data_IF_206303838416
#
_entry.id   IF_206303838416
#
_cell.length_a   1.000
_cell.length_b   1.000
_cell.length_c   1.000
_cell.angle_alpha   90.00
_cell.angle_beta   90.00
_cell.angle_gamma   90.00
#
_symmetry.space_group_name_H-M   'P 1'
#
loop_
_entity.id
_entity.type
_entity.pdbx_description
1 polymer ?
#
# COMPACT_ATOMS: atom_id res chain seq x y z
N UNK A 1 -27.36 -18.35 13.92
CA UNK A 1 -27.43 -17.35 13.38
C UNK A 1 -28.58 -16.25 12.99
N UNK A 2 -28.50 -15.33 13.69
CA UNK A 2 -30.25 -14.42 13.99
C UNK A 2 -30.17 -13.87 12.30
N UNK A 3 -32.07 -14.07 12.28
CA UNK A 3 -32.35 -13.84 11.04
C UNK A 3 -31.94 -12.45 10.25
N UNK A 4 -31.57 -11.31 11.26
CA UNK A 4 -31.02 -10.47 10.76
C UNK A 4 -29.63 -10.53 10.31
N UNK A 5 -28.57 -11.59 10.43
CA UNK A 5 -27.09 -11.84 10.35
C UNK A 5 -27.42 -13.06 8.76
N UNK A 6 -28.65 -13.75 8.55
CA UNK A 6 -28.81 -14.54 7.68
C UNK A 6 -29.33 -13.01 6.23
N UNK A 7 -29.91 -12.26 6.76
CA UNK A 7 -30.29 -11.68 5.95
C UNK A 7 -29.38 -10.34 5.33
N UNK A 8 -28.30 -9.91 6.10
CA UNK A 8 -27.16 -9.26 5.44
C UNK A 8 -26.16 -10.02 5.17
N UNK A 9 -25.86 -11.41 5.39
CA UNK A 9 -25.24 -12.60 4.70
C UNK A 9 -25.48 -12.37 3.32
N UNK A 10 -26.74 -12.76 2.83
CA UNK A 10 -27.61 -12.71 1.69
C UNK A 10 -27.52 -11.87 0.77
N UNK A 11 -27.26 -10.65 1.53
CA UNK A 11 -27.19 -9.04 0.67
C UNK A 11 -25.86 -8.84 0.18
N UNK A 12 -24.64 -9.48 1.16
CA UNK A 12 -23.25 -9.03 0.99
C UNK A 12 -23.05 -10.32 -0.38
N UNK A 13 -23.28 -11.43 -0.38
CA UNK A 13 -23.69 -12.23 -1.49
C UNK A 13 -23.76 -12.03 -3.04
N UNK A 14 -25.18 -10.83 -2.53
CA UNK A 14 -25.84 -10.88 -3.69
C UNK A 14 -24.78 -8.92 -4.59
N UNK A 15 -23.90 -8.40 -3.90
CA UNK A 15 -22.90 -7.80 -3.53
C UNK A 15 -21.49 -8.01 -4.70
N UNK A 16 -20.89 -9.38 -4.15
CA UNK A 16 -19.83 -10.00 -4.48
C UNK A 16 -19.66 -10.32 -6.05
N UNK A 17 -20.72 -10.91 -5.98
CA UNK A 17 -21.27 -11.73 -7.72
C UNK A 17 -21.63 -10.66 -8.68
N UNK A 18 -20.82 -10.58 -9.54
CA UNK A 18 -21.02 -9.48 -10.54
C UNK A 18 -22.02 -10.19 -11.73
N UNK A 19 -22.73 -11.01 -11.81
CA UNK A 19 -24.16 -11.13 -12.17
C UNK A 19 -25.26 -11.10 -11.35
N UNK A 20 -25.19 -10.60 -10.11
CA UNK A 20 -26.62 -10.26 -9.14
C UNK A 20 -26.65 -8.85 -9.09
N UNK A 21 -25.40 -7.83 -9.06
CA UNK A 21 -25.56 -6.72 -8.95
C UNK A 21 -26.74 -5.71 -9.69
N UNK A 22 -27.57 -5.19 -9.05
CA UNK A 22 -28.67 -4.36 -9.79
C UNK A 22 -27.91 -4.00 -10.72
N UNK A 23 -28.95 -3.58 -11.91
CA UNK A 23 -28.30 -2.95 -12.79
C UNK A 23 -28.43 -1.13 -12.17
N UNK A 24 -27.63 -0.19 -12.77
CA UNK A 24 -28.15 0.79 -12.53
C UNK A 24 -27.16 1.42 -13.86
N UNK A 25 -28.23 2.78 -14.37
CA UNK A 25 -27.55 3.21 -15.67
C UNK A 25 -26.54 4.39 -15.24
N UNK A 26 -26.49 4.73 -14.08
CA UNK A 26 -25.38 5.83 -13.38
C UNK A 26 -24.09 5.31 -13.23
N UNK A 27 -23.68 4.29 -12.79
CA UNK A 27 -23.13 3.71 -12.60
C UNK A 27 -22.55 2.59 -13.46
N UNK A 28 -21.06 2.70 -14.30
CA UNK A 28 -20.50 1.73 -15.09
C UNK A 28 -20.12 0.38 -14.64
N UNK A 29 -19.92 0.56 -13.13
CA UNK A 29 -19.49 -0.73 -12.62
C UNK A 29 -20.34 -2.05 -11.41
N UNK A 30 -21.71 -0.59 -12.23
CA UNK A 30 -22.65 -1.86 -12.37
C UNK A 30 -23.55 -3.02 -13.31
N UNK A 31 -22.71 -2.44 -14.59
CA UNK A 31 -23.11 -3.07 -15.42
C UNK A 31 -22.60 -4.44 -15.99
N UNK A 32 -23.42 -5.19 -16.11
CA UNK A 32 -23.49 -6.86 -16.55
C UNK A 32 -22.24 -7.12 -17.22
N UNK A 33 -21.69 -7.86 -17.52
CA UNK A 33 -20.10 -8.26 -18.45
C UNK A 33 -20.42 -8.25 -19.96
N UNK A 34 -21.95 -8.42 -20.80
CA UNK A 34 -22.27 -8.47 -21.64
C UNK A 34 -22.27 -6.83 -22.14
N UNK A 35 -23.07 -6.30 -21.41
CA UNK A 35 -23.54 -4.57 -21.22
C UNK A 35 -22.18 -3.73 -21.67
N UNK A 36 -21.37 -4.54 -20.73
CA UNK A 36 -20.20 -3.14 -20.08
C UNK A 36 -19.04 -3.49 -21.82
N UNK A 37 -18.64 -4.59 -21.69
CA UNK A 37 -17.73 -5.36 -23.15
C UNK A 37 -18.24 -4.47 -24.07
N UNK A 38 -19.66 -4.64 -24.53
CA UNK A 38 -20.54 -3.94 -25.08
C UNK A 38 -19.99 -2.45 -25.75
N UNK A 39 -20.48 -1.91 -24.55
CA UNK A 39 -19.86 -0.13 -24.15
C UNK A 39 -18.58 -0.04 -24.58
N UNK A 40 -17.92 -1.12 -24.22
CA UNK A 40 -16.41 -0.54 -24.41
C UNK A 40 -16.05 -0.27 -25.61
N UNK A 41 -16.29 -1.78 -26.46
CA UNK A 41 -15.88 -2.03 -27.59
C UNK A 41 -16.45 -0.83 -28.90
N UNK A 42 -18.16 -0.39 -28.65
CA UNK A 42 -18.48 0.41 -28.83
C UNK A 42 -17.76 2.16 -29.53
N UNK A 43 -17.46 2.44 -28.18
CA UNK A 43 -17.06 3.68 -27.86
C UNK A 43 -15.73 3.72 -28.50
N UNK A 44 -14.50 2.49 -28.05
CA UNK A 44 -13.51 2.20 -28.95
C UNK A 44 -13.57 2.16 -29.82
N UNK A 45 -14.50 1.76 -30.98
CA UNK A 45 -14.34 1.33 -32.42
C UNK A 45 -14.75 3.08 -33.05
N UNK A 46 -15.73 3.50 -32.25
CA UNK A 46 -16.18 4.89 -32.84
C UNK A 46 -15.14 6.01 -32.54
N UNK A 47 -13.96 6.06 -31.42
CA UNK A 47 -12.71 6.76 -31.16
C UNK A 47 -12.04 6.22 -32.78
N UNK A 48 -11.74 5.31 -32.62
CA UNK A 48 -10.95 4.55 -33.16
C UNK A 48 -11.43 5.02 -35.03
N UNK A 49 -12.61 5.02 -35.61
CA UNK A 49 -13.20 5.88 -36.58
C UNK A 49 -12.92 7.23 -36.70
N UNK A 50 -13.16 7.57 -35.63
CA UNK A 50 -12.77 9.14 -35.80
C UNK A 50 -11.08 9.81 -35.68
N UNK A 51 -10.56 9.04 -35.20
CA UNK A 51 -8.65 9.20 -35.47
C UNK A 51 -8.60 8.34 -36.72
N UNK A 52 -9.50 7.67 -37.25
CA UNK A 52 -8.58 7.16 -38.77
C UNK A 52 -8.93 7.81 -39.77
N UNK A 53 -10.23 8.80 -39.54
CA UNK A 53 -10.25 9.79 -40.74
C UNK A 53 -10.00 11.02 -40.03
N UNK A 54 -9.68 11.39 -39.03
CA UNK A 54 -9.02 12.39 -38.79
C UNK A 54 -6.91 12.69 -39.58
N UNK A 55 -6.25 11.10 -38.84
CA UNK A 55 -5.64 10.94 -39.92
C UNK A 55 -5.39 10.92 -41.78
N UNK A 56 -6.34 10.71 -41.96
CA UNK A 56 -6.31 10.51 -43.64
C UNK A 56 -7.12 12.12 -43.85
N UNK A 57 -7.50 12.64 -43.17
CA UNK A 57 -8.10 14.05 -43.28
C UNK A 57 -9.33 14.49 -44.29
N UNK A 58 -10.34 12.69 -44.02
CA UNK A 58 -11.59 12.59 -44.36
C UNK A 58 -12.25 13.40 -43.37
N UNK A 59 -13.51 13.91 -43.75
CA UNK A 59 -14.78 14.87 -43.17
C UNK A 59 -15.49 13.55 -42.34
N UNK A 60 -16.12 13.72 -41.05
CA UNK A 60 -16.64 12.89 -40.24
C UNK A 60 -17.79 12.16 -41.24
N UNK A 61 -18.28 12.39 -41.81
CA UNK A 61 -19.59 11.68 -42.54
C UNK A 61 -19.15 11.17 -43.64
N UNK A 62 -17.85 11.30 -44.06
CA UNK A 62 -17.12 10.24 -45.11
C UNK A 62 -17.70 8.78 -44.90
N UNK A 63 -18.39 7.75 -45.42
CA UNK A 63 -18.20 6.33 -45.11
C UNK A 63 -19.11 5.76 -43.85
N UNK A 64 -19.87 7.26 -43.02
CA UNK A 64 -20.55 7.13 -42.13
C UNK A 64 -21.39 5.63 -41.72
N UNK A 65 -22.36 5.47 -43.09
CA UNK A 65 -23.11 4.51 -43.12
C UNK A 65 -22.24 3.07 -43.15
N UNK A 66 -21.31 2.91 -43.76
CA UNK A 66 -20.52 1.59 -43.48
C UNK A 66 -19.86 1.31 -42.18
N UNK A 67 -19.28 2.20 -41.81
CA UNK A 67 -18.58 2.52 -40.26
C UNK A 67 -19.44 1.92 -39.31
N UNK A 68 -21.10 2.79 -39.03
CA UNK A 68 -22.18 2.29 -38.39
C UNK A 68 -22.33 1.05 -38.51
N UNK A 69 -22.34 0.24 -39.43
CA UNK A 69 -22.50 -1.14 -39.93
C UNK A 69 -21.33 -1.91 -39.27
N UNK A 70 -19.81 -1.49 -38.83
CA UNK A 70 -18.76 -1.98 -38.38
C UNK A 70 -19.10 -2.27 -37.47
N UNK A 71 -19.12 -0.49 -36.29
CA UNK A 71 -19.49 -0.74 -34.97
C UNK A 71 -20.77 -1.03 -34.41
N UNK A 72 -21.50 -1.34 -35.30
CA UNK A 72 -22.62 -2.35 -34.56
C UNK A 72 -22.54 -4.08 -34.54
N UNK A 73 -21.29 -4.14 -35.95
CA UNK A 73 -20.96 -5.99 -35.40
C UNK A 73 -20.16 -5.87 -35.12
N UNK A 74 -18.90 -5.19 -34.79
CA UNK A 74 -18.00 -5.24 -33.40
C UNK A 74 -18.81 -5.16 -32.02
N UNK A 75 -19.60 -4.47 -31.86
CA UNK A 75 -20.53 -4.27 -30.66
C UNK A 75 -21.49 -5.56 -30.15
N UNK A 76 -22.05 -5.89 -31.56
CA UNK A 76 -22.74 -7.42 -31.07
C UNK A 76 -22.01 -8.59 -30.71
N UNK A 77 -20.62 -8.56 -31.71
CA UNK A 77 -19.57 -9.63 -31.07
C UNK A 77 -18.98 -9.80 -29.95
N UNK A 78 -18.78 -8.57 -29.34
CA UNK A 78 -18.54 -8.32 -27.99
C UNK A 78 -19.82 -8.52 -26.62
N UNK A 79 -20.81 -8.23 -27.49
CA UNK A 79 -21.72 -8.52 -26.32
C UNK A 79 -21.71 -9.94 -26.33
N UNK A 80 -21.66 -10.55 -27.48
CA UNK A 80 -21.77 -12.27 -27.60
C UNK A 80 -20.28 -12.67 -26.35
N UNK A 81 -19.53 -12.42 -26.64
CA UNK A 81 -18.26 -12.24 -26.26
C UNK A 81 -18.41 -12.22 -24.35
N UNK A 82 -19.48 -11.44 -24.10
CA UNK A 82 -19.78 -10.57 -22.67
C UNK A 82 -20.69 -11.93 -22.28
N UNK A 83 -21.45 -11.75 -22.98
CA UNK A 83 -22.11 -13.55 -22.45
C UNK A 83 -21.31 -14.68 -22.37
N UNK A 84 -20.70 -14.83 -23.23
CA UNK A 84 -19.87 -16.47 -22.88
C UNK A 84 -19.12 -16.00 -21.77
N UNK A 85 -18.49 -15.09 -21.16
CA UNK A 85 -17.70 -14.65 -20.09
C UNK A 85 -18.69 -14.78 -18.63
N UNK A 86 -19.56 -13.98 -18.81
CA UNK A 86 -20.58 -14.17 -17.95
C UNK A 86 -20.98 -15.44 -17.29
N UNK A 87 -21.68 -16.26 -18.44
CA UNK A 87 -21.70 -17.90 -18.23
C UNK A 87 -20.42 -18.74 -17.70
N UNK A 88 -19.10 -18.39 -17.94
CA UNK A 88 -18.29 -19.42 -17.47
C UNK A 88 -17.73 -18.56 -16.42
N UNK A 89 -18.05 -17.47 -15.58
CA UNK A 89 -17.73 -16.84 -14.62
C UNK A 89 -19.18 -17.31 -13.41
N UNK A 90 -20.50 -17.74 -13.91
CA UNK A 90 -21.56 -18.44 -13.11
C UNK A 90 -21.40 -19.72 -12.92
N UNK A 91 -20.19 -20.54 -13.96
CA UNK A 91 -20.31 -22.09 -13.63
C UNK A 91 -19.34 -22.30 -12.47
N UNK A 92 -18.45 -21.43 -13.05
CA UNK A 92 -16.94 -21.16 -12.26
C UNK A 92 -17.52 -20.77 -10.70
N UNK A 93 -18.12 -20.11 -10.31
CA UNK A 93 -18.86 -19.71 -8.97
C UNK A 93 -19.83 -21.05 -8.33
N UNK A 94 -20.59 -21.70 -9.60
CA UNK A 94 -21.15 -22.76 -9.06
C UNK A 94 -20.20 -23.92 -8.78
N UNK A 95 -18.93 -24.13 -9.01
CA UNK A 95 -18.25 -25.03 -9.01
C UNK A 95 -17.60 -24.85 -7.76
N UNK A 96 -17.00 -23.56 -7.86
CA UNK A 96 -16.67 -23.38 -6.11
C UNK A 96 -17.78 -23.44 -4.62
N UNK A 97 -18.65 -22.74 -5.04
CA UNK A 97 -20.37 -23.03 -3.49
C UNK A 97 -20.19 -24.62 -3.47
N UNK A 98 -19.89 -25.16 -4.84
CA UNK A 98 -20.23 -26.87 -4.44
C UNK A 98 -18.75 -27.32 -4.02
N UNK A 99 -17.67 -26.83 -4.28
CA UNK A 99 -16.44 -27.44 -3.39
C UNK A 99 -16.20 -26.92 -2.27
N UNK A 100 -16.59 -25.90 -1.58
CA UNK A 100 -16.57 -25.28 -0.94
C UNK A 100 -17.82 -25.64 0.38
N UNK A 101 -18.65 -26.58 0.09
CA UNK A 101 -19.75 -27.41 0.48
C UNK A 101 -19.60 -28.66 0.70
N UNK A 102 -18.93 -29.06 -0.05
CA UNK A 102 -17.79 -30.42 0.08
C UNK A 102 -16.99 -30.66 0.95
N UNK A 103 -16.30 -29.65 1.00
CA UNK A 103 -14.74 -29.59 1.81
C UNK A 103 -14.41 -28.01 2.56
N UNK A 104 -15.16 -27.99 3.92
CA UNK A 104 -15.31 -27.02 4.66
C UNK A 104 -13.84 -27.12 5.43
N UNK A 105 -13.31 -28.53 5.91
CA UNK A 105 -11.50 -28.29 5.99
C UNK A 105 -10.83 -27.59 5.64
N UNK A 106 -10.83 -27.19 4.53
CA UNK A 106 -10.03 -26.69 3.20
C UNK A 106 -9.75 -25.41 3.75
N UNK A 107 -10.86 -24.65 3.92
CA UNK A 107 -11.03 -22.86 4.31
C UNK A 107 -11.33 -22.97 5.88
N UNK A 108 -11.25 -23.94 6.55
CA UNK A 108 -10.83 -23.44 8.15
C UNK A 108 -9.88 -22.98 8.55
N UNK A 109 -8.27 -23.48 7.41
CA UNK A 109 -7.25 -22.72 7.38
C UNK A 109 -7.36 -21.08 7.26
N UNK A 110 -7.92 -20.72 6.47
CA UNK A 110 -8.24 -18.90 6.80
C UNK A 110 -8.92 -18.35 7.56
N UNK A 111 -9.95 -19.12 8.22
CA UNK A 111 -10.00 -18.84 9.82
C UNK A 111 -9.30 -18.56 10.88
N UNK A 112 -8.70 -20.04 11.16
CA UNK A 112 -6.92 -20.40 11.71
C UNK A 112 -6.19 -19.33 11.59
N UNK A 113 -5.99 -18.76 10.32
CA UNK A 113 -4.92 -17.61 10.14
C UNK A 113 -5.14 -16.27 11.03
N UNK A 114 -6.64 -15.76 10.55
CA UNK A 114 -7.05 -14.90 11.00
C UNK A 114 -7.45 -14.88 12.63
N UNK A 115 -7.68 -16.13 13.40
CA UNK A 115 -7.82 -16.67 14.30
C UNK A 115 -6.72 -16.97 15.84
N UNK A 116 -5.76 -17.81 15.20
CA UNK A 116 -4.73 -17.70 15.81
C UNK A 116 -3.37 -17.76 15.08
N UNK A 117 -3.22 -16.29 15.60
CA UNK A 117 -1.57 -16.21 16.22
C UNK A 117 -1.41 -16.82 16.85
N UNK A 118 -0.33 -17.40 17.94
CA UNK A 118 -0.02 -18.07 18.92
C UNK A 118 -0.03 -16.64 19.56
N UNK A 119 -0.95 -16.49 20.85
CA UNK A 119 -0.81 -15.64 21.62
C UNK A 119 -1.37 -16.67 23.07
N UNK A 120 0.14 -16.53 24.06
CA UNK A 120 -0.09 -17.01 24.96
C UNK A 120 -0.81 -16.44 25.88
N UNK A 121 -1.90 -17.35 26.60
CA UNK A 121 -2.69 -17.26 27.76
C UNK A 121 -2.24 -15.85 28.53
N UNK A 122 -3.29 -15.11 28.21
CA UNK A 122 -4.63 -14.25 29.16
C UNK A 122 -6.16 -14.15 28.60
N UNK A 123 -6.67 -15.64 28.14
CA UNK A 123 -7.83 -15.80 28.13
C UNK A 123 -9.25 -15.43 28.68
N UNK A 124 -9.33 -13.57 28.64
CA UNK A 124 -11.22 -13.57 29.09
C UNK A 124 -10.72 -12.25 28.56
N UNK A 125 -9.25 -11.40 28.70
CA UNK A 125 -9.95 -9.42 28.33
C UNK A 125 -9.89 -9.43 26.71
N UNK A 126 -9.02 -10.46 26.42
CA UNK A 126 -8.50 -9.77 24.93
C UNK A 126 -9.98 -10.05 23.41
N UNK A 127 -10.12 -11.46 24.26
CA UNK A 127 -11.46 -12.16 23.88
C UNK A 127 -12.44 -10.85 23.42
N UNK A 128 -12.94 -10.57 24.65
CA UNK A 128 -14.12 -9.74 24.87
C UNK A 128 -13.74 -8.55 24.25
N UNK A 129 -12.39 -7.78 24.29
CA UNK A 129 -12.12 -6.62 23.60
C UNK A 129 -11.95 -6.34 22.13
N UNK A 130 -12.22 -7.71 21.19
CA UNK A 130 -12.41 -7.90 20.39
C UNK A 130 -13.52 -8.00 19.71
N UNK A 131 -14.75 -8.52 20.13
CA UNK A 131 -16.11 -8.74 20.02
C UNK A 131 -16.39 -7.74 20.63
N UNK A 132 -15.68 -6.88 21.30
CA UNK A 132 -16.46 -4.88 22.26
C UNK A 132 -16.03 -4.63 20.60
N UNK A 133 -14.83 -4.68 19.88
CA UNK A 133 -14.49 -3.71 18.73
C UNK A 133 -15.09 -4.47 17.26
N UNK A 134 -15.65 -5.91 17.19
CA UNK A 134 -16.14 -5.54 16.34
C UNK A 134 -17.63 -5.16 16.56
N UNK A 135 -18.42 -5.42 17.91
CA UNK A 135 -19.78 -4.73 18.51
C UNK A 135 -19.50 -3.10 17.94
N UNK A 136 -18.65 -2.44 18.32
CA UNK A 136 -18.78 -0.60 17.98
C UNK A 136 -18.43 -0.76 16.26
N UNK A 137 -17.76 -1.97 15.65
CA UNK A 137 -18.05 -1.93 14.27
C UNK A 137 -19.35 -1.79 13.29
N UNK A 138 -19.67 -2.60 13.77
CA UNK A 138 -21.82 -2.82 13.58
C UNK A 138 -22.31 -1.82 13.75
N UNK A 139 -22.43 -1.51 14.76
CA UNK A 139 -23.19 -0.09 15.51
C UNK A 139 -22.20 1.45 14.66
N UNK A 140 -21.60 1.34 13.80
CA UNK A 140 -20.78 2.26 13.50
C UNK A 140 -21.56 2.19 11.86
N UNK A 141 -22.03 0.91 11.64
CA UNK A 141 -22.39 0.46 10.10
C UNK A 141 -23.56 0.62 10.12
N UNK A 142 -24.58 0.67 11.24
CA UNK A 142 -26.00 0.72 11.31
C UNK A 142 -26.32 2.04 11.44
N UNK A 143 -25.59 2.41 12.41
CA UNK A 143 -25.56 4.57 12.13
C UNK A 143 -25.33 5.11 11.03
N UNK A 144 -24.32 4.20 9.84
CA UNK A 144 -24.15 4.77 9.00
C UNK A 144 -25.63 4.23 7.48
N UNK A 145 -26.16 3.18 7.89
CA UNK A 145 -27.24 2.92 7.19
C UNK A 145 -28.31 3.98 7.92
N UNK A 146 -28.70 4.32 9.50
CA UNK A 146 -29.49 5.31 9.56
C UNK A 146 -28.88 6.73 9.02
N UNK A 147 -28.27 6.90 8.73
CA UNK A 147 -27.72 8.30 7.65
C UNK A 147 -28.59 8.31 6.32
N UNK A 148 -28.55 7.24 5.72
CA UNK A 148 -28.91 7.17 4.62
C UNK A 148 -30.31 6.78 4.06
N UNK A 149 -31.43 7.14 4.20
CA UNK A 149 -32.63 6.79 4.04
C UNK A 149 -32.77 6.88 2.51
N UNK A 150 -33.33 6.09 1.75
CA UNK A 150 -33.55 5.42 0.03
C UNK A 150 -33.96 7.46 -0.14
N UNK A 151 -33.98 7.27 -1.58
CA UNK A 151 -33.97 8.96 -1.91
C UNK A 151 -34.68 9.61 -2.08
N UNK A 152 -34.70 10.31 -1.33
CA UNK A 152 -36.15 11.34 -1.07
C UNK A 152 -36.24 12.49 -2.05
N UNK A 153 -36.44 12.00 -3.68
CA UNK A 153 -37.21 13.22 -4.55
C UNK A 153 -38.62 13.77 -4.18
N UNK A 154 -38.06 13.77 -3.03
CA UNK A 154 -39.55 14.70 -2.56
C UNK A 154 -39.31 15.61 -1.61
N UNK A 155 -38.52 16.88 -1.62
CA UNK A 155 -38.98 17.90 -0.63
C UNK A 155 -37.90 19.05 -1.36
N UNK A 156 -37.80 19.32 -2.55
CA UNK A 156 -37.28 20.45 -3.07
C UNK A 156 -38.16 21.19 -2.65
N UNK A 157 -37.98 22.34 -2.02
CA UNK A 157 -38.13 23.86 -1.72
C UNK A 157 -38.16 24.55 -0.17
N UNK A 158 -36.96 24.91 0.01
CA UNK A 158 -36.91 25.95 0.72
C UNK A 158 -35.28 26.63 1.63
N UNK A 159 -35.30 27.14 -0.06
CA UNK A 159 -33.35 27.55 0.12
C UNK A 159 -33.70 28.94 1.21
N UNK A 160 -33.04 28.87 2.32
CA UNK A 160 -32.94 29.65 3.27
C UNK A 160 -32.12 31.19 2.47
N UNK A 161 -32.77 32.13 2.81
CA UNK A 161 -31.94 33.66 2.62
C UNK A 161 -30.74 33.76 3.17
N UNK A 162 -29.81 34.19 1.58
CA UNK A 162 -28.92 34.47 2.26
C UNK A 162 -27.83 35.41 3.29
N UNK A 163 -29.30 36.36 3.51
CA UNK A 163 -29.30 37.50 4.94
C UNK A 163 -29.11 37.01 5.87
N UNK A 164 -29.78 35.76 6.44
CA UNK A 164 -30.41 35.34 7.82
C UNK A 164 -28.74 34.39 8.13
N UNK A 165 -28.00 33.66 7.33
CA UNK A 165 -26.77 33.38 7.39
C UNK A 165 -25.53 34.07 7.95
N UNK A 166 -25.70 35.51 6.89
CA UNK A 166 -24.86 36.44 7.57
C UNK A 166 -25.24 37.00 8.50
N UNK A 167 -26.16 37.30 8.94
CA UNK A 167 -26.61 37.71 9.78
C UNK A 167 -26.58 36.55 11.24
N UNK A 168 -26.31 35.49 11.48
CA UNK A 168 -25.99 34.54 12.03
C UNK A 168 -24.63 34.45 12.43
N UNK A 169 -23.84 34.66 11.53
CA UNK A 169 -22.17 34.61 11.31
C UNK A 169 -21.66 36.26 11.98
N UNK A 170 -22.61 37.05 11.88
CA UNK A 170 -21.97 38.49 12.69
C UNK A 170 -21.94 38.35 14.09
N UNK A 171 -23.71 37.95 14.44
CA UNK A 171 -23.75 37.15 15.82
C UNK A 171 -22.90 36.66 16.71
N UNK A 172 -22.35 35.39 15.95
CA UNK A 172 -21.61 34.54 16.45
C UNK A 172 -19.81 35.18 16.50
N UNK A 173 -19.87 36.09 15.30
CA UNK A 173 -17.98 36.75 15.78
C UNK A 173 -18.42 37.75 16.76
N UNK A 174 -19.46 38.17 17.01
CA UNK A 174 -19.37 39.14 18.49
C UNK A 174 -19.37 38.34 19.82
N UNK A 175 -20.15 37.25 19.69
CA UNK A 175 -19.98 36.17 20.71
C UNK A 175 -18.52 36.23 21.31
N UNK A 176 -17.78 35.43 19.96
CA UNK A 176 -16.68 35.11 20.14
C UNK A 176 -15.38 36.04 20.61
N UNK A 177 -15.80 37.14 20.46
CA UNK A 177 -14.85 38.55 20.43
C UNK A 177 -14.83 38.77 22.47
N UNK A 178 -15.99 38.27 23.33
CA UNK A 178 -15.73 38.74 24.81
C UNK A 178 -16.19 37.66 25.49
N UNK A 179 -14.97 37.08 26.28
CA UNK A 179 -14.08 36.16 26.74
C UNK A 179 -15.14 35.89 28.24
N UNK A 180 -16.35 36.64 28.43
CA UNK A 180 -17.14 36.19 29.34
C UNK A 180 -18.77 35.73 29.12
N UNK A 181 -18.94 35.95 27.53
CA UNK A 181 -20.47 35.98 26.89
C UNK A 181 -21.15 34.50 27.19
N UNK A 182 -22.04 34.00 28.11
CA UNK A 182 -22.68 33.24 28.08
C UNK A 182 -23.66 32.68 26.61
N UNK A 183 -23.68 31.30 25.91
CA UNK A 183 -24.21 31.05 25.02
C UNK A 183 -25.46 30.94 25.22
N UNK A 184 -26.34 31.10 24.63
CA UNK A 184 -28.15 30.95 24.42
C UNK A 184 -28.40 29.71 23.68
N UNK A 185 -28.99 28.20 24.26
CA UNK A 185 -29.05 27.29 24.35
C UNK A 185 -30.14 27.31 22.37
N UNK A 186 -30.96 28.45 22.30
CA UNK A 186 -31.68 28.63 21.58
C UNK A 186 -31.23 29.07 20.26
N UNK A 187 -29.88 29.72 20.40
CA UNK A 187 -29.46 29.98 19.01
C UNK A 187 -28.04 29.12 18.70
N UNK A 188 -27.48 28.04 19.33
CA UNK A 188 -27.43 27.00 18.83
C UNK A 188 -27.52 25.62 18.17
N UNK A 189 -29.61 25.65 18.44
CA UNK A 189 -30.13 24.96 17.92
C UNK A 189 -30.15 25.59 16.60
N UNK A 190 -30.29 26.91 16.15
CA UNK A 190 -30.78 27.25 14.80
C UNK A 190 -29.32 27.26 14.17
N UNK A 191 -27.70 27.66 14.33
CA UNK A 191 -26.90 27.25 14.19
C UNK A 191 -26.37 25.77 13.13
N UNK A 192 -27.35 25.14 14.43
CA UNK A 192 -27.00 23.59 13.84
C UNK A 192 -28.28 23.34 12.83
N UNK A 193 -28.86 23.77 12.49
CA UNK A 193 -30.47 23.58 11.93
C UNK A 193 -29.64 24.25 10.28
N UNK A 194 -28.45 25.18 10.64
CA UNK A 194 -28.15 26.22 9.55
C UNK A 194 -26.93 25.17 8.68
N UNK A 195 -26.63 24.78 9.82
CA UNK A 195 -24.93 23.64 9.51
C UNK A 195 -25.78 22.61 8.42
N UNK A 196 -26.47 21.96 9.18
CA UNK A 196 -27.60 20.70 8.42
C UNK A 196 -27.75 20.45 6.61
N UNK A 197 -27.99 22.26 6.82
CA UNK A 197 -28.82 22.26 5.33
C UNK A 197 -27.74 22.92 4.08
N UNK A 198 -26.43 22.52 4.95
CA UNK A 198 -24.93 23.51 4.12
C UNK A 198 -24.58 22.22 3.55
N UNK A 199 -24.18 22.18 1.60
CA UNK A 199 -23.30 20.86 1.15
C UNK A 199 -22.21 20.54 2.36
N UNK A 200 -22.31 19.27 2.48
CA UNK A 200 -20.46 18.66 2.78
C UNK A 200 -19.68 18.99 1.85
N UNK A 201 -18.87 20.12 1.76
CA UNK A 201 -17.28 20.45 0.87
C UNK A 201 -16.21 19.90 1.38
N UNK A 202 -16.41 18.36 1.81
CA UNK A 202 -14.84 18.25 1.98
C UNK A 202 -14.55 17.15 0.47
N UNK A 203 -14.69 17.94 -0.13
CA UNK A 203 -13.96 17.48 -1.78
C UNK A 203 -11.73 17.14 -1.98
N UNK A 204 -11.40 16.28 -1.33
CA UNK A 204 -9.93 16.37 -1.26
C UNK A 204 -9.47 15.78 -2.63
N UNK A 205 -9.01 16.91 -3.87
CA UNK A 205 -8.35 16.74 -4.99
C UNK A 205 -7.19 16.37 -4.99
N UNK A 206 -7.25 14.72 -4.95
CA UNK A 206 -6.44 14.14 -5.93
C UNK A 206 -5.59 14.92 -6.97
N UNK A 207 -4.18 15.26 -6.10
CA UNK A 207 -3.48 15.91 -7.36
C UNK A 207 -2.65 15.05 -8.49
N UNK A 208 -3.18 14.76 -9.58
CA UNK A 208 -3.36 13.71 -11.04
C UNK A 208 -1.59 15.09 -10.98
N UNK A 209 -0.30 14.74 -11.05
CA UNK A 209 0.72 14.74 -11.67
C UNK A 209 0.43 14.96 -13.11
N UNK A 210 0.58 16.33 -13.75
CA UNK A 210 0.09 16.63 -14.81
C UNK A 210 1.95 16.25 -15.34
N UNK A 211 2.49 15.62 -16.44
CA UNK A 211 3.20 15.42 -17.51
C UNK A 211 3.23 17.00 -18.60
N UNK A 212 4.47 17.51 -18.05
CA UNK A 212 4.71 18.29 -19.65
C UNK A 212 6.30 18.82 -19.05
N UNK A 213 6.95 19.36 -20.67
CA UNK A 213 8.22 18.63 -21.48
C UNK A 213 9.46 19.24 -21.10
N UNK A 214 10.32 18.44 -21.58
CA UNK A 214 11.36 18.60 -22.01
C UNK A 214 11.75 19.92 -22.94
N UNK A 215 12.85 20.97 -21.86
CA UNK A 215 14.48 21.05 -22.43
C UNK A 215 14.66 22.02 -20.95
N UNK A 216 16.08 22.46 -21.34
CA UNK A 216 17.25 23.48 -20.95
C UNK A 216 18.34 23.19 -19.65
N UNK A 217 19.07 22.70 -19.70
CA UNK A 217 20.17 23.17 -19.20
C UNK A 217 20.14 24.22 -17.95
N UNK A 218 20.01 23.91 -17.23
CA UNK A 218 21.03 25.28 -16.19
C UNK A 218 21.44 24.56 -15.08
N UNK A 219 22.93 25.07 -14.78
CA UNK A 219 23.73 24.33 -13.35
C UNK A 219 23.68 25.17 -12.07
N UNK A 220 23.49 24.00 -11.40
CA UNK A 220 23.05 24.52 -10.21
C UNK A 220 24.55 23.88 -9.33
N UNK A 221 25.11 24.75 -9.31
CA UNK A 221 26.59 24.63 -8.39
C UNK A 221 26.69 23.09 -7.45
N UNK A 222 27.76 22.72 -8.06
CA UNK A 222 28.31 21.48 -7.41
C UNK A 222 29.40 21.67 -6.85
N UNK A 223 29.44 21.63 -5.14
CA UNK A 223 30.58 21.74 -4.21
C UNK A 223 31.54 20.70 -4.73
N UNK A 224 32.86 20.35 -5.44
CA UNK A 224 33.06 19.67 -5.33
C UNK A 224 34.54 19.50 -4.29
N UNK A 225 35.14 18.58 -3.85
CA UNK A 225 36.10 18.31 -3.03
C UNK A 225 36.86 17.37 -3.72
N UNK A 226 38.14 17.05 -4.15
CA UNK A 226 38.88 16.50 -5.04
C UNK A 226 39.96 15.68 -4.43
N UNK A 227 40.38 14.46 -4.49
CA UNK A 227 41.90 14.03 -5.72
C UNK A 227 41.42 12.14 -5.32
N UNK A 228 41.72 11.83 -6.63
CA UNK A 228 42.42 10.67 -7.08
C UNK A 228 41.49 9.40 -6.62
N UNK A 229 41.02 8.73 -7.46
CA UNK A 229 40.51 6.85 -7.81
C UNK A 229 39.22 6.58 -7.15
N UNK A 230 38.59 8.00 -6.58
CA UNK A 230 38.22 7.90 -5.08
C UNK A 230 36.47 8.13 -5.34
N UNK A 231 36.20 7.39 -3.62
CA UNK A 231 34.93 7.20 -3.29
C UNK A 231 33.97 8.55 -3.38
N UNK A 232 33.28 7.97 -3.95
CA UNK A 232 32.31 9.17 -4.28
C UNK A 232 30.85 9.47 -3.06
N UNK A 233 31.39 10.17 -2.69
CA UNK A 233 30.39 10.77 -1.32
C UNK A 233 28.91 11.74 -1.68
N UNK A 234 27.85 11.28 -2.11
CA UNK A 234 27.24 12.22 -3.17
C UNK A 234 26.05 12.45 -1.83
N UNK A 235 25.82 14.02 -1.45
CA UNK A 235 25.15 14.22 -0.74
C UNK A 235 23.69 15.17 -1.01
N UNK A 236 22.50 14.54 -0.96
CA UNK A 236 21.55 14.94 -1.52
C UNK A 236 20.61 15.70 0.09
N UNK A 237 19.30 16.41 0.20
CA UNK A 237 19.09 17.24 0.97
C UNK A 237 18.55 16.04 1.94
N UNK A 238 17.93 14.90 1.36
CA UNK A 238 17.26 13.76 2.42
C UNK A 238 18.01 12.61 2.33
N UNK A 239 18.98 12.71 1.18
CA UNK A 239 19.80 11.00 0.79
C UNK A 239 21.21 11.16 0.71
N UNK A 240 22.20 9.96 1.50
CA UNK A 240 23.13 9.73 1.12
C UNK A 240 23.54 8.46 0.50
N UNK A 241 24.65 8.99 -1.04
CA UNK A 241 25.18 7.78 -1.40
C UNK A 241 26.90 7.64 -1.54
N UNK A 242 26.93 6.58 -1.08
CA UNK A 242 28.70 6.31 -1.27
C UNK A 242 28.71 4.97 -2.27
N UNK A 243 29.49 5.54 -3.16
CA UNK A 243 30.02 4.43 -4.28
C UNK A 243 31.24 4.22 -4.71
N UNK A 244 32.07 3.52 -5.52
CA UNK A 244 32.90 3.04 -5.58
C UNK A 244 34.04 2.79 -4.31
N UNK A 245 33.97 2.49 -3.53
CA UNK A 245 34.57 2.34 -2.03
C UNK A 245 35.38 1.14 -2.32
N UNK A 246 36.69 0.83 -2.68
CA UNK A 246 37.65 -0.46 -2.37
C UNK A 246 38.50 -0.37 -1.69
N UNK A 247 38.64 -1.31 -0.45
CA UNK A 247 39.52 -1.89 0.89
C UNK A 247 39.81 -0.83 1.68
N UNK A 248 38.96 -0.25 2.16
CA UNK A 248 39.10 1.27 2.97
C UNK A 248 37.75 0.73 3.80
N UNK A 249 38.03 1.46 5.22
CA UNK A 249 37.12 1.26 6.17
C UNK A 249 36.57 2.88 6.19
N UNK A 250 35.05 2.78 6.39
CA UNK A 250 34.37 4.54 6.40
C UNK A 250 33.23 4.42 7.45
N UNK A 251 33.28 5.50 8.13
CA UNK A 251 32.63 5.89 8.87
C UNK A 251 31.68 6.47 8.13
N UNK A 252 30.42 6.64 8.06
CA UNK A 252 29.42 8.12 7.83
C UNK A 252 28.59 8.74 8.62
N UNK A 253 29.22 10.41 8.37
CA UNK A 253 28.76 11.07 9.13
C UNK A 253 27.74 11.21 9.02
N UNK A 254 26.42 11.78 9.58
CA UNK A 254 25.00 12.13 9.28
C UNK A 254 23.86 12.26 10.17
N UNK A 255 22.71 12.80 9.28
CA UNK A 255 21.49 13.03 10.65
C UNK A 255 20.35 11.61 10.59
N UNK A 256 19.65 11.66 11.95
CA UNK A 256 18.80 10.82 11.77
C UNK A 256 17.44 10.97 10.86
N UNK A 257 17.44 10.04 10.09
CA UNK A 257 15.88 10.26 9.26
C UNK A 257 16.75 9.95 7.79
N UNK A 258 17.98 10.11 7.71
CA UNK A 258 18.64 10.37 6.03
C UNK A 258 18.00 8.68 5.40
N UNK A 259 18.23 8.82 4.34
CA UNK A 259 18.21 7.46 3.61
C UNK A 259 19.97 7.16 2.31
N UNK A 260 20.20 6.23 3.24
CA UNK A 260 21.32 6.04 2.63
C UNK A 260 21.49 4.78 1.59
N UNK A 261 22.17 5.28 0.48
CA UNK A 261 22.49 3.56 -0.92
C UNK A 261 24.12 3.86 -0.46
N UNK A 262 24.46 2.45 -0.66
CA UNK A 262 26.14 1.98 -0.77
C UNK A 262 26.14 1.13 -1.80
N UNK A 263 27.14 1.09 -3.23
CA UNK A 263 26.80 1.02 -4.47
C UNK A 263 28.34 0.43 -5.06
N UNK A 264 28.56 -0.51 -5.29
CA UNK A 264 29.99 -0.93 -6.21
C UNK A 264 30.63 -0.66 -5.05
N UNK A 265 30.66 -1.40 -3.70
CA UNK A 265 31.27 -1.52 -2.34
C UNK A 265 32.40 -2.66 -2.63
N UNK A 266 33.55 -3.09 -2.93
CA UNK A 266 34.40 -4.16 -2.71
C UNK A 266 35.60 -4.10 -1.21
N UNK A 267 35.58 -5.06 -0.91
CA UNK A 267 36.16 -5.20 0.06
C UNK A 267 36.47 -4.03 1.63
N UNK A 268 35.37 -3.81 1.93
CA UNK A 268 35.39 -1.96 2.44
C UNK A 268 34.40 -2.68 3.37
N UNK A 269 34.74 -1.67 5.06
CA UNK A 269 34.35 -1.63 5.90
C UNK A 269 33.55 -0.08 6.41
N UNK A 270 32.05 -0.70 6.10
CA UNK A 270 31.33 0.48 6.23
C UNK A 270 30.40 0.91 7.43
N UNK A 271 30.47 1.55 8.34
CA UNK A 271 29.86 2.14 9.57
C UNK A 271 28.98 3.41 9.69
N UNK A 272 27.62 2.87 9.82
CA UNK A 272 26.45 3.67 9.80
C UNK A 272 26.05 4.06 11.01
N UNK A 273 26.82 5.05 12.41
CA UNK A 273 26.17 5.26 13.84
C UNK A 273 25.08 6.51 14.08
N UNK A 274 23.94 6.48 12.84
CA UNK A 274 23.06 7.19 13.44
C UNK A 274 21.62 6.51 12.58
N UNK A 275 20.33 6.76 13.06
CA UNK A 275 19.59 5.91 12.90
C UNK A 275 18.78 6.49 11.36
N UNK A 276 19.28 5.62 10.53
CA UNK A 276 19.10 5.86 9.17
C UNK A 276 17.19 5.73 8.62
N UNK A 277 16.65 6.27 7.93
CA UNK A 277 15.48 5.70 7.33
C UNK A 277 15.31 4.48 6.94
N UNK A 278 15.72 4.62 5.01
CA UNK A 278 16.00 3.48 4.85
C UNK A 278 17.54 3.36 4.49
N UNK A 279 17.74 2.49 4.08
CA UNK A 279 19.08 1.78 3.36
C UNK A 279 19.35 0.54 2.20
N UNK A 280 19.84 1.01 1.42
CA UNK A 280 19.91 0.51 0.20
C UNK A 280 21.37 -0.24 -0.32
N UNK A 281 21.72 -1.39 -0.54
CA UNK A 281 23.06 -2.38 -0.59
C UNK A 281 22.59 -2.44 -2.35
N UNK A 282 23.61 -2.22 -3.07
CA UNK A 282 23.62 -2.74 -4.59
C UNK A 282 25.20 -3.04 -4.83
N UNK A 283 25.20 -4.31 -5.74
CA UNK A 283 26.53 -4.15 -5.98
C UNK A 283 27.83 -4.39 -5.05
N UNK A 284 27.28 -5.39 -4.03
CA UNK A 284 28.36 -4.70 -2.94
C UNK A 284 29.01 -6.06 -2.65
N UNK A 285 30.81 -6.24 -2.67
CA UNK A 285 31.34 -7.40 -2.59
C UNK A 285 32.26 -7.64 -1.43
N UNK A 286 32.76 -8.29 -0.63
CA UNK A 286 33.40 -8.91 0.53
C UNK A 286 34.05 -8.37 1.41
N UNK A 287 32.27 -7.60 1.88
CA UNK A 287 32.67 -6.11 2.54
C UNK A 287 31.88 -6.20 3.84
N UNK A 288 31.81 -5.47 4.97
CA UNK A 288 30.92 -5.79 6.14
C UNK A 288 30.03 -4.11 6.21
N UNK A 289 29.03 -4.42 6.61
CA UNK A 289 28.37 -3.36 6.91
C UNK A 289 27.46 -3.20 8.28
N UNK A 290 27.73 -2.12 8.67
CA UNK A 290 27.66 -2.29 10.51
C UNK A 290 26.21 -0.74 10.68
N UNK A 291 25.39 -1.16 10.59
CA UNK A 291 24.27 -0.10 11.08
C UNK A 291 23.59 -0.09 12.43
N UNK A 292 23.35 0.75 13.01
CA UNK A 292 22.49 1.41 14.08
C UNK A 292 20.95 1.19 13.46
N UNK A 293 20.16 1.01 14.32
CA UNK A 293 18.84 1.02 14.45
C UNK A 293 18.06 1.85 12.89
N UNK A 294 17.93 0.72 12.06
CA UNK A 294 17.20 1.46 10.47
C UNK A 294 15.43 1.78 11.36
N UNK A 295 15.26 3.18 10.63
CA UNK A 295 13.31 3.05 10.86
C UNK A 295 12.68 2.20 10.31
N UNK A 296 13.01 1.89 8.83
CA UNK A 296 12.08 1.22 8.04
C UNK A 296 12.33 0.26 7.31
N UNK A 297 13.49 0.28 6.57
CA UNK A 297 13.49 -0.97 5.63
C UNK A 297 15.26 -1.26 5.66
N UNK A 298 15.84 -2.41 5.11
CA UNK A 298 17.05 -2.70 4.90
C UNK A 298 17.14 -3.19 3.55
N UNK A 299 17.80 -2.89 2.26
CA UNK A 299 17.34 -3.40 0.59
C UNK A 299 18.97 -4.19 0.42
N UNK A 300 18.64 -5.10 0.20
CA UNK A 300 20.61 -5.81 -0.31
C UNK A 300 19.97 -6.61 -1.51
N UNK A 301 21.03 -6.15 -2.37
CA UNK A 301 20.49 -6.75 -4.40
C UNK A 301 21.94 -6.31 -4.43
N UNK A 302 22.13 -8.06 -5.61
CA UNK A 302 23.51 -7.97 -6.34
C UNK A 302 24.39 -8.45 -5.45
N UNK A 303 24.55 -8.78 -4.03
CA UNK A 303 25.84 -8.81 -3.15
C UNK A 303 26.10 -9.98 -2.86
N UNK A 304 27.60 -9.86 -2.57
CA UNK A 304 28.66 -11.16 -2.56
C UNK A 304 29.22 -11.05 -2.15
N UNK A 305 29.28 -12.50 -0.70
CA UNK A 305 30.58 -12.35 0.20
C UNK A 305 29.95 -11.24 1.61
N UNK A 306 29.11 -10.94 2.27
CA UNK A 306 28.61 -9.92 2.30
C UNK A 306 27.99 -10.13 4.37
N UNK A 307 29.18 -9.23 5.08
CA UNK A 307 28.50 -9.27 6.58
C UNK A 307 27.46 -7.84 6.59
N UNK A 308 26.30 -8.11 7.20
CA UNK A 308 25.30 -7.31 7.13
C UNK A 308 25.22 -6.83 8.50
N UNK A 309 25.44 -5.77 9.47
CA UNK A 309 24.73 -6.23 10.48
C UNK A 309 23.65 -5.10 10.67
N UNK A 310 22.23 -5.41 11.16
CA UNK A 310 21.21 -4.50 10.93
C UNK A 310 20.05 -4.79 11.63
N UNK A 311 18.81 -3.94 12.12
CA UNK A 311 18.04 -3.89 13.03
C UNK A 311 17.26 -3.16 12.15
N UNK A 312 15.71 -3.41 11.75
CA UNK A 312 14.57 -2.72 10.90
C UNK A 312 13.53 -3.55 10.92
N UNK A 313 12.47 -2.89 10.24
CA UNK A 313 11.32 -3.30 10.56
C UNK A 313 11.08 -4.18 9.72
N UNK A 314 12.11 -4.26 8.70
CA UNK A 314 11.83 -4.75 7.02
C UNK A 314 13.32 -5.27 6.30
N UNK A 315 13.82 -6.81 6.41
CA UNK A 315 14.73 -6.71 5.61
C UNK A 315 14.56 -7.08 3.99
N UNK A 316 15.04 -6.84 2.85
CA UNK A 316 15.00 -7.79 1.94
C UNK A 316 16.07 -7.85 1.02
N UNK A 317 16.24 -9.12 0.78
CA UNK A 317 17.67 -9.31 0.02
C UNK A 317 16.82 -10.29 -1.59
N UNK A 318 17.67 -9.76 -2.77
CA UNK A 318 17.18 -10.44 -3.87
C UNK A 318 18.80 -10.70 -4.69
N UNK A 319 18.98 -11.74 -4.83
CA UNK A 319 20.14 -12.10 -6.05
C UNK A 319 21.67 -11.71 -5.60
N UNK A 320 21.61 -12.72 -4.21
CA UNK A 320 22.81 -12.38 -3.53
C UNK A 320 22.97 -13.75 -2.94
N UNK A 321 24.19 -13.79 -2.49
CA UNK A 321 24.80 -15.27 -2.59
C UNK A 321 26.10 -14.79 -1.40
N UNK A 322 26.07 -15.86 -0.45
CA UNK A 322 27.08 -15.63 0.92
C UNK A 322 26.96 -14.27 1.81
N UNK A 323 25.39 -14.51 2.37
CA UNK A 323 25.53 -13.10 2.90
C UNK A 323 25.91 -13.57 4.76
N UNK A 324 26.35 -12.90 5.44
CA UNK A 324 26.05 -13.29 7.15
C UNK A 324 25.38 -12.38 7.45
N UNK A 325 23.91 -12.46 8.01
CA UNK A 325 23.41 -11.28 8.51
C UNK A 325 23.16 -11.36 10.26
N UNK A 326 23.83 -9.97 10.93
CA UNK A 326 23.61 -10.30 11.84
C UNK A 326 22.34 -9.14 12.32
N UNK A 327 20.87 -9.77 12.74
CA UNK A 327 19.53 -9.16 12.42
C UNK A 327 19.02 -9.41 13.58
N UNK A 328 18.18 -8.10 13.42
CA UNK A 328 16.64 -7.87 14.38
C UNK A 328 15.79 -7.30 13.26
N UNK A 329 14.56 -7.75 13.66
CA UNK A 329 13.40 -7.47 12.71
C UNK A 329 12.01 -7.82 13.20
N UNK A 330 10.83 -6.20 13.21
CA UNK A 330 9.75 -6.39 13.60
C UNK A 330 8.90 -6.86 12.65
N UNK A 331 9.03 -6.77 11.69
CA UNK A 331 8.38 -7.45 10.63
C UNK A 331 8.35 -8.61 10.31
N UNK A 332 9.48 -8.57 9.00
CA UNK A 332 10.02 -10.21 7.66
C UNK A 332 11.11 -9.82 7.69
N UNK A 333 11.81 -11.31 7.52
CA UNK A 333 13.29 -11.41 6.72
C UNK A 333 12.42 -11.61 5.35
N UNK A 334 13.04 -11.26 4.30
CA UNK A 334 12.61 -12.32 2.57
C UNK A 334 13.81 -12.35 2.29
N UNK A 335 13.92 -13.19 1.77
CA UNK A 335 14.91 -14.02 0.42
C UNK A 335 14.00 -14.37 -0.80
N UNK A 336 14.77 -13.77 -1.95
CA UNK A 336 14.40 -14.34 -3.45
C UNK A 336 15.89 -14.52 -4.43
N UNK A 337 16.24 -15.25 -4.84
CA UNK A 337 17.26 -15.99 -5.40
C UNK A 337 18.44 -15.36 -5.23
N UNK A 338 18.48 -16.12 -3.56
CA UNK A 338 19.44 -16.11 -2.62
C UNK A 338 20.54 -17.62 -2.25
N UNK A 339 21.41 -17.64 -2.13
CA UNK A 339 21.97 -18.80 -1.48
C UNK A 339 23.09 -18.62 -0.86
N UNK A 340 23.21 -19.47 0.74
CA UNK A 340 24.08 -19.60 1.56
C UNK A 340 24.18 -18.26 2.68
N UNK A 341 23.03 -18.11 2.61
CA UNK A 341 22.36 -16.83 3.78
C UNK A 341 22.88 -17.62 5.32
N UNK A 342 23.24 -17.01 6.14
CA UNK A 342 23.44 -17.26 7.17
C UNK A 342 23.21 -16.15 8.26
N UNK A 343 22.28 -16.56 9.17
CA UNK A 343 21.32 -15.94 10.18
C UNK A 343 21.70 -15.65 11.38
N UNK A 344 22.15 -14.36 12.24
CA UNK A 344 22.69 -14.57 13.39
C UNK A 344 21.82 -13.35 14.22
N UNK A 345 21.11 -13.83 15.65
CA UNK A 345 21.42 -12.32 16.31
C UNK A 345 21.85 -10.85 16.12
N UNK A 346 21.10 -9.60 16.22
CA UNK A 346 21.92 -8.34 15.92
C UNK A 346 22.41 -8.14 17.18
N UNK A 347 23.95 -8.00 17.63
CA UNK A 347 24.86 -7.72 18.58
C UNK A 347 25.64 -6.44 18.46
N UNK A 348 25.33 -5.41 18.89
CA UNK A 348 25.80 -4.28 18.72
C UNK A 348 25.98 -3.26 19.95
N UNK A 349 27.42 -3.54 20.67
CA UNK A 349 27.66 -2.87 21.61
C UNK A 349 27.00 -1.50 22.27
N UNK A 350 26.26 -1.17 23.23
CA UNK A 350 25.93 0.24 23.59
C UNK A 350 24.33 0.01 23.19
N UNK A 351 24.08 -0.27 22.08
CA UNK A 351 22.70 -0.62 21.82
C UNK A 351 21.91 -1.21 22.51
N UNK A 352 20.88 -0.80 22.84
CA UNK A 352 19.60 -1.61 23.34
C UNK A 352 18.40 -1.26 22.46
N UNK A 353 17.68 -2.47 21.68
CA UNK A 353 16.67 -2.17 20.95
C UNK A 353 15.59 -1.79 21.96
N UNK A 354 14.88 -1.31 21.16
CA UNK A 354 12.91 -0.90 22.22
C UNK A 354 11.94 -2.01 22.03
N UNK A 355 12.11 -3.03 20.95
CA UNK A 355 11.34 -4.43 21.06
C UNK A 355 12.32 -5.58 21.05
N UNK A 356 11.46 -6.60 21.39
CA UNK A 356 12.07 -8.09 21.31
C UNK A 356 12.52 -8.20 19.84
N UNK A 357 13.75 -9.33 20.17
CA UNK A 357 14.46 -9.85 18.85
C UNK A 357 13.99 -11.53 19.02
N UNK A 358 13.07 -11.82 18.26
CA UNK A 358 12.61 -13.52 18.73
C UNK A 358 12.36 -13.97 17.14
N UNK A 359 11.76 -12.65 16.23
CA UNK A 359 11.44 -12.96 15.02
C UNK A 359 12.90 -13.16 14.03
N UNK A 360 14.19 -12.79 14.21
CA UNK A 360 15.06 -13.19 13.44
C UNK A 360 15.34 -14.63 12.76
N UNK A 361 15.32 -15.58 13.38
CA UNK A 361 14.91 -16.72 13.13
C UNK A 361 13.95 -17.16 12.02
N UNK A 362 13.02 -16.11 11.44
CA UNK A 362 11.92 -16.04 10.40
C UNK A 362 11.85 -15.86 9.22
N UNK A 363 12.96 -16.35 8.53
CA UNK A 363 13.15 -15.68 7.27
C UNK A 363 12.02 -16.46 6.25
N UNK A 364 11.76 -16.13 5.49
CA UNK A 364 10.49 -15.87 4.33
C UNK A 364 11.90 -16.44 2.99
N UNK A 365 11.82 -17.45 2.33
CA UNK A 365 12.19 -17.68 1.49
C UNK A 365 11.28 -17.76 0.11
N UNK A 366 11.06 -16.95 -1.03
CA UNK A 366 10.44 -17.04 -2.10
C UNK A 366 10.32 -17.77 -2.95
N UNK A 367 11.40 -18.22 -3.12
CA UNK A 367 12.32 -19.73 -3.80
C UNK A 367 11.37 -21.38 -3.16
N UNK A 368 11.08 -21.35 -2.10
CA UNK A 368 10.53 -22.34 -1.56
C UNK A 368 9.73 -22.05 -0.48
N UNK A 369 8.59 -22.65 -1.54
CA UNK A 369 7.23 -23.08 -1.01
C UNK A 369 6.80 -23.70 -0.20
N UNK A 370 7.99 -25.19 0.12
CA UNK A 370 7.63 -26.33 0.64
C UNK A 370 8.35 -25.92 2.36
N UNK A 371 6.96 -26.35 2.98
CA UNK A 371 7.46 -26.60 4.46
C UNK A 371 7.48 -27.95 4.95
N UNK A 372 7.65 -28.92 4.35
CA UNK A 372 8.08 -30.11 4.45
C UNK A 372 9.88 -30.28 4.89
N UNK A 373 10.50 -29.84 3.46
CA UNK A 373 11.77 -29.62 3.64
C UNK A 373 12.80 -28.58 4.17
N UNK A 374 13.81 -28.85 4.75
CA UNK A 374 14.30 -27.53 4.84
C UNK A 374 14.77 -27.01 4.52
N UNK A 375 15.10 -25.23 4.32
CA UNK A 375 15.11 -24.71 3.39
C UNK A 375 16.58 -24.59 3.11
N UNK A 376 17.66 -24.57 1.51
CA UNK A 376 18.32 -25.24 1.11
C UNK A 376 19.42 -23.74 1.15
N UNK A 377 18.63 -22.57 0.90
CA UNK A 377 19.44 -21.20 1.24
C UNK A 377 19.69 -20.43 1.83
N UNK A 378 19.19 -21.04 3.11
CA UNK A 378 19.35 -20.10 4.51
C UNK A 378 19.69 -21.27 5.77
N UNK A 379 20.59 -21.04 6.60
CA UNK A 379 20.02 -21.49 7.81
C UNK A 379 21.02 -20.38 8.98
N UNK A 380 20.44 -21.02 10.18
CA UNK A 380 20.82 -20.24 11.39
C UNK A 380 22.81 -20.41 11.72
N UNK A 381 23.54 -19.31 11.76
CA UNK A 381 24.76 -19.18 11.81
C UNK A 381 25.20 -19.85 13.58
N UNK A 382 26.13 -20.99 13.72
CA UNK A 382 26.88 -21.08 14.89
C UNK A 382 26.97 -20.76 15.84
N UNK A 383 26.62 -20.43 17.47
CA UNK A 383 26.38 -19.81 18.25
C UNK A 383 27.72 -19.54 18.91
N UNK A 384 28.64 -20.33 18.21
CA UNK A 384 30.22 -19.52 18.57
C UNK A 384 30.97 -19.52 17.89
N UNK A 385 30.04 -19.12 16.29
CA UNK A 385 30.69 -18.12 15.24
C UNK A 385 29.87 -16.31 15.26
N UNK A 386 29.27 -16.42 16.49
CA UNK A 386 28.67 -15.11 16.58
C UNK A 386 29.50 -13.94 17.03
N UNK A 387 30.09 -13.21 16.42
CA UNK A 387 30.27 -11.95 16.27
C UNK A 387 29.50 -11.09 17.51
N UNK A 388 30.18 -9.62 18.25
CA UNK A 388 29.25 -8.69 18.51
C UNK A 388 30.32 -7.24 18.03
N UNK A 389 29.15 -6.18 17.54
CA UNK A 389 30.13 -5.22 16.63
C UNK A 389 30.10 -4.09 17.30
N UNK A 390 30.66 -2.71 17.35
CA UNK A 390 30.96 -1.76 17.57
C UNK A 390 30.92 -0.21 16.45
N UNK A 391 29.94 0.58 17.01
CA UNK A 391 29.60 1.26 16.15
C UNK A 391 31.09 2.58 16.16
N UNK A 392 31.25 2.70 17.52
CA UNK A 392 32.68 3.34 17.81
C UNK A 392 33.97 3.07 17.38
N UNK A 393 34.02 1.88 16.69
CA UNK A 393 35.36 1.59 16.25
C UNK A 393 36.08 2.48 15.33
N UNK A 394 37.21 3.33 15.51
CA UNK A 394 37.52 4.20 14.63
C UNK A 394 38.44 3.26 13.74
#
# INVERSE_FOLDING_TARGET
MNASELAEQKRREDFLRAYKIPFNLADPFSWPYPHRVAFFAAVGSTVSFYFHNLYFKRPLYFGSIPASAAIATVTALAYGAGLLREHHCRTRDAVLEHYISLHPEDFDRFCTSLFNSPMDITESSDAVLIEERRRKMLERLQARHLQNPPPINTLRNEAVEPKEVEELQNQAKLLLSDPHATVDLAFLEKIESALSLLPSVFSFKSRQQQKKPADTLSEGKKVAAVVEGATVITRSKDAKTVSNLTGDKLRLDGMDGEDIAMMHLTNSTVIVPFKASTVHLKEVTNSTVILAPVHSSVMIRDCSGLTVVAAAQQIRIHNSCNIHLYIAVRGAVIIEDCDGIEVAPYRVSGIKLEWDNSSWKEVKDFNWLTVEKPNPHWKVMDEQSWQTFDLNCT
#
